data_IF_979244781679
#
_entry.id   IF_979244781679
#
_cell.length_a   1.000
_cell.length_b   1.000
_cell.length_c   1.000
_cell.angle_alpha   90.00
_cell.angle_beta   90.00
_cell.angle_gamma   90.00
#
_symmetry.space_group_name_H-M   'P 1'
#
loop_
_entity.id
_entity.type
_entity.pdbx_description
1 polymer ?
#
# COMPACT_ATOMS: atom_id res chain seq x y z
N UNK A 1 9.03 18.39 -33.13
CA UNK A 1 7.64 19.65 -32.57
C UNK A 1 6.26 18.63 -32.17
N UNK A 2 5.62 18.25 -33.27
CA UNK A 2 4.33 17.66 -32.70
C UNK A 2 4.34 16.72 -31.73
N UNK A 3 5.54 15.99 -31.52
CA UNK A 3 5.69 14.32 -30.75
C UNK A 3 5.64 14.90 -29.07
N UNK A 4 6.66 16.10 -29.31
CA UNK A 4 7.19 16.45 -28.04
C UNK A 4 5.75 17.28 -27.60
N UNK A 5 4.81 18.40 -28.04
CA UNK A 5 3.55 18.86 -27.66
C UNK A 5 3.00 17.65 -27.02
N UNK A 6 2.93 16.69 -27.85
CA UNK A 6 1.73 15.63 -27.79
C UNK A 6 2.26 14.38 -26.14
N UNK A 7 3.62 14.48 -25.85
CA UNK A 7 4.50 13.98 -24.92
C UNK A 7 4.16 14.60 -23.95
N UNK A 8 3.99 16.36 -24.00
CA UNK A 8 3.42 16.97 -22.68
C UNK A 8 2.26 16.74 -22.78
N UNK A 9 1.51 17.02 -23.32
CA UNK A 9 0.07 16.35 -22.90
C UNK A 9 -0.32 15.70 -22.16
N UNK A 10 0.29 14.64 -22.95
CA UNK A 10 0.14 12.89 -22.01
C UNK A 10 0.81 13.25 -20.56
N UNK A 11 1.62 13.78 -20.28
CA UNK A 11 2.41 14.11 -19.13
C UNK A 11 1.54 14.66 -18.56
N UNK A 12 1.26 15.82 -17.97
CA UNK A 12 -0.15 16.50 -17.81
C UNK A 12 -1.14 15.80 -17.43
N UNK A 13 -1.56 15.23 -18.57
CA UNK A 13 -3.22 13.97 -18.31
C UNK A 13 -2.72 13.32 -17.32
N UNK A 14 -1.69 12.39 -17.58
CA UNK A 14 -1.08 11.02 -16.24
C UNK A 14 -0.54 11.65 -15.22
N UNK A 15 -0.18 13.05 -14.58
CA UNK A 15 -0.40 14.00 -13.61
C UNK A 15 -1.43 13.94 -12.72
N UNK A 16 -2.42 14.39 -13.88
CA UNK A 16 -3.91 14.59 -13.35
C UNK A 16 -4.37 13.22 -12.56
N UNK A 17 -4.55 12.30 -13.99
CA UNK A 17 -4.95 11.32 -13.35
C UNK A 17 -3.98 10.00 -11.51
N UNK A 18 -2.72 10.73 -11.84
CA UNK A 18 -2.14 10.40 -11.02
C UNK A 18 -2.98 10.64 -9.31
N UNK A 19 -2.68 12.25 -9.71
CA UNK A 19 -3.31 13.09 -8.78
C UNK A 19 -4.85 12.32 -7.80
N UNK A 20 -5.75 12.18 -8.83
CA UNK A 20 -6.97 11.44 -8.53
C UNK A 20 -6.88 10.24 -7.93
N UNK A 21 -6.10 9.26 -8.28
CA UNK A 21 -5.58 8.13 -7.47
C UNK A 21 -4.79 8.02 -6.42
N UNK A 22 -4.46 9.39 -5.74
CA UNK A 22 -3.64 9.71 -4.89
C UNK A 22 -4.80 10.25 -3.83
N UNK A 23 -5.22 10.82 -4.35
CA UNK A 23 -6.83 11.27 -3.67
C UNK A 23 -7.84 9.85 -2.99
N UNK A 24 -8.18 9.09 -4.10
CA UNK A 24 -8.66 7.94 -4.29
C UNK A 24 -7.75 7.01 -2.97
N UNK A 25 -6.57 6.54 -3.05
CA UNK A 25 -5.95 6.18 -1.90
C UNK A 25 -5.92 6.65 -0.76
N UNK A 26 -5.56 8.02 -0.32
CA UNK A 26 -5.60 8.48 0.79
C UNK A 26 -6.87 8.47 1.21
N UNK A 27 -8.17 8.56 0.49
CA UNK A 27 -9.60 8.00 1.18
C UNK A 27 -10.11 6.69 1.07
N UNK A 28 -9.53 5.55 0.38
CA UNK A 28 -9.63 4.24 1.05
C UNK A 28 -8.39 3.57 2.00
N UNK A 29 -7.32 4.50 2.26
CA UNK A 29 -6.57 4.26 3.52
C UNK A 29 -7.34 4.59 4.66
N UNK A 30 -7.89 5.74 4.47
CA UNK A 30 -8.92 6.37 5.32
C UNK A 30 -9.99 5.31 6.47
N UNK A 31 -10.04 4.49 5.36
CA UNK A 31 -11.04 3.68 5.61
C UNK A 31 -10.54 2.19 6.44
N UNK A 32 -9.30 2.46 6.63
CA UNK A 32 -8.45 1.45 7.15
C UNK A 32 -8.18 1.83 9.01
N UNK A 33 -8.33 3.55 9.08
CA UNK A 33 -8.24 3.19 10.30
C UNK A 33 -9.16 3.25 11.19
N UNK A 34 -8.46 2.49 11.79
CA UNK A 34 -9.08 1.79 13.40
C UNK A 34 -10.37 2.46 13.86
N UNK A 35 -11.93 2.32 13.68
CA UNK A 35 -12.71 3.10 13.85
C UNK A 35 -13.55 2.34 15.16
N UNK A 36 -11.94 1.11 15.82
CA UNK A 36 -12.65 0.40 17.04
C UNK A 36 -12.79 1.26 18.59
N UNK A 37 -13.90 1.45 18.68
CA UNK A 37 -14.27 2.06 20.25
C UNK A 37 -13.56 1.23 21.30
N UNK A 38 -13.19 2.11 21.75
CA UNK A 38 -11.83 1.53 22.89
C UNK A 38 -12.89 1.27 24.08
N UNK A 39 -12.39 0.30 24.83
CA UNK A 39 -12.79 -0.09 26.10
C UNK A 39 -13.49 1.09 26.62
N UNK A 40 -14.45 0.80 27.34
CA UNK A 40 -14.57 1.92 28.50
C UNK A 40 -13.80 1.47 29.52
N UNK A 41 -13.34 2.44 30.93
CA UNK A 41 -12.62 2.50 31.19
C UNK A 41 -12.22 1.45 32.32
N UNK A 42 -13.46 1.27 32.77
CA UNK A 42 -14.06 -0.19 33.92
C UNK A 42 -13.60 -1.62 32.95
N UNK A 43 -14.03 -1.56 32.02
CA UNK A 43 -13.47 -2.94 30.61
C UNK A 43 -12.20 -2.80 30.57
N UNK A 44 -11.69 -1.80 30.01
CA UNK A 44 -9.72 -1.42 30.10
C UNK A 44 -9.18 -2.26 31.24
N UNK A 45 -9.35 -1.41 32.60
CA UNK A 45 -8.67 -1.99 33.59
C UNK A 45 -8.97 -3.75 34.29
N UNK A 46 -10.15 -4.45 33.78
CA UNK A 46 -10.32 -5.50 33.84
C UNK A 46 -9.57 -6.12 32.65
N UNK A 47 -9.20 -5.85 31.46
CA UNK A 47 -8.78 -6.17 30.14
C UNK A 47 -6.88 -5.72 30.94
N UNK A 48 -6.85 -5.19 31.19
CA UNK A 48 -5.01 -4.98 31.39
C UNK A 48 -4.76 -6.00 32.78
N UNK A 49 -5.56 -5.99 33.77
CA UNK A 49 -4.99 -6.90 34.51
C UNK A 49 -4.95 -8.63 33.92
N UNK A 50 -6.66 -8.75 33.52
CA UNK A 50 -6.27 -10.54 32.65
C UNK A 50 -4.93 -10.77 32.16
N UNK A 51 -4.70 -9.41 31.18
CA UNK A 51 -3.68 -9.64 30.31
C UNK A 51 -2.40 -9.88 30.76
N UNK A 52 -2.29 -9.06 32.05
CA UNK A 52 -1.10 -9.24 32.70
C UNK A 52 -1.26 -10.24 33.72
N UNK A 53 -2.20 -10.80 34.08
CA UNK A 53 -1.97 -11.84 34.70
C UNK A 53 -1.48 -13.20 33.74
N UNK A 54 -2.42 -13.30 32.78
CA UNK A 54 -1.89 -14.01 31.43
C UNK A 54 -0.44 -14.07 31.48
N UNK A 55 0.13 -13.08 31.07
CA UNK A 55 1.42 -12.66 30.31
C UNK A 55 2.13 -13.09 31.90
N UNK A 56 1.84 -13.43 33.12
CA UNK A 56 2.90 -13.57 33.94
C UNK A 56 2.86 -15.12 34.24
N UNK A 57 1.89 -15.59 34.21
CA UNK A 57 1.51 -17.30 33.91
C UNK A 57 2.10 -17.88 32.56
N UNK A 58 2.15 -16.82 31.99
CA UNK A 58 2.54 -17.69 30.51
C UNK A 58 5.04 -17.84 30.59
N UNK A 59 5.03 -16.54 31.37
CA UNK A 59 6.65 -16.29 31.52
C UNK A 59 6.90 -17.66 32.35
N UNK A 60 6.25 -17.98 33.73
CA UNK A 60 6.38 -18.52 35.01
C UNK A 60 6.12 -20.24 34.45
N UNK A 61 5.82 -20.40 33.05
CA UNK A 61 4.68 -21.35 33.07
C UNK A 61 6.17 -22.85 32.93
N UNK A 62 5.89 -23.80 33.48
CA UNK A 62 6.82 -24.88 33.44
C UNK A 62 6.87 -25.58 32.46
N UNK A 63 6.53 -25.36 31.24
CA UNK A 63 6.60 -26.11 29.78
C UNK A 63 5.86 -25.71 28.59
N UNK A 64 6.16 -25.55 27.37
CA UNK A 64 5.98 -24.89 26.08
C UNK A 64 4.12 -24.88 26.11
N UNK A 65 4.02 -26.33 26.44
CA UNK A 65 2.38 -27.00 26.37
C UNK A 65 1.46 -25.47 27.06
N UNK A 66 1.91 -25.34 28.20
CA UNK A 66 1.17 -24.43 29.49
C UNK A 66 1.33 -23.11 28.44
N UNK A 67 2.64 -22.64 27.99
CA UNK A 67 2.80 -21.25 27.55
C UNK A 67 1.74 -21.03 26.07
N UNK A 68 1.63 -22.59 25.23
CA UNK A 68 0.67 -22.10 24.29
C UNK A 68 -0.85 -22.18 24.83
N UNK A 69 -1.26 -22.40 25.86
CA UNK A 69 -2.29 -22.67 26.39
C UNK A 69 -2.85 -21.34 27.11
N UNK A 70 -1.97 -20.81 27.45
CA UNK A 70 -2.07 -19.17 27.80
C UNK A 70 -1.91 -18.07 26.91
N UNK A 71 -1.05 -18.28 26.07
CA UNK A 71 -1.29 -17.30 24.89
C UNK A 71 -2.63 -17.45 23.97
N UNK A 72 -3.08 -18.62 23.94
CA UNK A 72 -4.89 -19.34 23.42
C UNK A 72 -5.58 -17.99 24.05
N UNK A 73 -5.46 -18.31 25.64
CA UNK A 73 -6.37 -17.51 26.10
C UNK A 73 -6.00 -16.28 26.01
N UNK A 74 -5.09 -15.14 25.95
CA UNK A 74 -4.49 -13.98 25.70
C UNK A 74 -5.24 -13.90 24.54
N UNK A 75 -5.10 -14.64 23.10
CA UNK A 75 -5.67 -14.29 22.18
C UNK A 75 -7.46 -14.03 21.83
N UNK A 76 -7.83 -15.18 22.96
CA UNK A 76 -9.54 -15.05 23.02
C UNK A 76 -10.02 -14.18 23.60
N UNK A 77 -9.24 -13.75 24.53
CA UNK A 77 -9.67 -12.24 25.09
C UNK A 77 -9.19 -11.04 24.31
N UNK A 78 -8.08 -10.85 23.92
CA UNK A 78 -7.56 -9.88 22.99
C UNK A 78 -9.13 -9.52 21.85
N UNK A 79 -9.36 -10.99 20.95
CA UNK A 79 -10.05 -11.34 20.20
C UNK A 79 -11.37 -10.27 20.20
N UNK A 80 -11.94 -10.51 21.15
CA UNK A 80 -13.33 -9.62 21.68
C UNK A 80 -13.45 -8.34 20.98
N UNK A 81 -12.61 -7.63 21.01
CA UNK A 81 -12.44 -6.31 20.32
C UNK A 81 -11.16 -5.61 19.69
N UNK A 82 -11.51 -5.22 18.80
CA UNK A 82 -10.16 -4.73 17.35
C UNK A 82 -9.19 -4.30 18.16
N UNK A 83 -9.28 -2.92 19.15
CA UNK A 83 -8.43 -2.73 19.66
C UNK A 83 -7.22 -3.09 20.03
N UNK A 84 -7.96 -4.12 21.11
CA UNK A 84 -6.86 -4.91 21.94
C UNK A 84 -6.44 -6.04 21.19
N UNK A 85 -6.78 -7.08 20.12
CA UNK A 85 -6.75 -7.64 19.26
C UNK A 85 -5.43 -7.07 18.67
N UNK A 86 -5.20 -5.71 18.29
CA UNK A 86 -4.25 -5.14 17.52
C UNK A 86 -3.00 -4.63 18.26
N UNK A 87 -3.53 -4.34 19.47
CA UNK A 87 -2.60 -4.14 20.48
C UNK A 87 -1.58 -5.29 21.05
N UNK A 88 -2.27 -6.44 21.00
CA UNK A 88 -1.88 -7.80 21.13
C UNK A 88 -1.31 -8.33 20.37
N UNK A 89 -1.20 -8.03 18.98
CA UNK A 89 0.04 -8.58 17.93
C UNK A 89 0.92 -8.22 18.34
N UNK A 90 1.37 -7.07 18.42
CA UNK A 90 3.12 -6.59 18.63
C UNK A 90 3.54 -7.49 19.45
N UNK A 91 2.78 -7.86 20.90
CA UNK A 91 3.51 -8.32 21.52
C UNK A 91 3.61 -10.26 21.19
N UNK A 92 2.46 -10.57 20.30
CA UNK A 92 2.37 -11.97 19.93
C UNK A 92 2.81 -12.45 19.37
N UNK A 93 3.54 -11.53 18.31
CA UNK A 93 4.75 -11.58 17.13
C UNK A 93 6.23 -11.68 18.15
N UNK A 94 6.18 -10.85 18.87
CA UNK A 94 7.52 -11.31 19.95
C UNK A 94 7.83 -12.58 20.17
N UNK A 95 6.68 -12.80 20.85
CA UNK A 95 6.47 -14.83 21.22
C UNK A 95 6.64 -15.48 20.52
N UNK A 96 6.15 -15.47 19.27
CA UNK A 96 6.05 -15.98 18.18
C UNK A 96 7.76 -16.82 17.86
N UNK A 97 8.43 -15.14 17.81
CA UNK A 97 10.14 -15.15 17.64
C UNK A 97 10.50 -15.56 19.06
N UNK A 98 10.49 -15.82 19.69
CA UNK A 98 10.73 -16.76 20.88
C UNK A 98 10.61 -18.00 20.66
N UNK A 99 9.77 -18.67 20.57
CA UNK A 99 8.47 -19.53 20.75
C UNK A 99 9.26 -20.77 19.19
N UNK A 100 9.18 -20.11 18.31
CA UNK A 100 10.35 -20.36 17.33
C UNK A 100 11.45 -20.72 17.15
N UNK A 101 12.32 -20.07 17.57
CA UNK A 101 13.86 -19.87 17.92
C UNK A 101 14.35 -20.64 19.02
N UNK A 102 13.66 -21.52 19.89
CA UNK A 102 13.68 -21.48 20.85
C UNK A 102 13.35 -23.24 21.05
N UNK A 103 12.36 -23.60 19.96
CA UNK A 103 11.37 -24.76 20.34
C UNK A 103 12.02 -25.90 19.29
N UNK A 104 12.45 -26.91 19.87
CA UNK A 104 12.74 -28.66 19.18
C UNK A 104 11.42 -28.73 19.31
N UNK A 105 10.22 -28.92 19.42
CA UNK A 105 8.76 -28.83 18.98
C UNK A 105 8.17 -28.21 17.93
N UNK A 106 9.17 -27.00 17.16
CA UNK A 106 8.16 -26.32 16.12
C UNK A 106 7.27 -26.96 15.23
N UNK A 107 7.41 -28.32 15.14
CA UNK A 107 6.35 -29.00 13.60
C UNK A 107 5.18 -28.92 13.74
N UNK A 108 4.89 -29.52 15.74
CA UNK A 108 3.64 -29.80 15.98
C UNK A 108 2.66 -28.21 16.69
N UNK A 109 3.74 -26.95 16.97
CA UNK A 109 3.05 -26.01 17.79
C UNK A 109 2.82 -24.96 17.04
N UNK A 110 3.50 -24.90 15.49
CA UNK A 110 2.99 -23.88 14.33
C UNK A 110 1.67 -23.88 14.16
N UNK A 111 0.84 -25.05 13.91
CA UNK A 111 -0.43 -24.88 13.22
C UNK A 111 -1.29 -24.18 14.21
N UNK A 112 -1.33 -24.27 15.73
CA UNK A 112 -1.39 -23.41 16.65
C UNK A 112 -1.31 -21.87 16.80
N UNK A 113 -0.21 -21.79 16.95
CA UNK A 113 0.96 -20.47 16.54
C UNK A 113 -0.22 -19.34 15.32
N UNK A 114 0.02 -20.24 14.24
CA UNK A 114 -1.12 -19.54 12.54
C UNK A 114 -1.94 -19.32 13.27
N UNK A 115 -3.07 -20.25 13.67
CA UNK A 115 -4.67 -19.98 13.85
C UNK A 115 -4.67 -19.00 15.13
N UNK A 116 -4.04 -18.91 16.13
CA UNK A 116 -3.93 -17.64 17.13
C UNK A 116 -3.23 -16.28 15.92
N UNK A 117 -2.21 -16.32 15.57
CA UNK A 117 -1.86 -15.13 14.68
C UNK A 117 -2.81 -15.20 13.80
N UNK A 118 -3.54 -15.74 13.29
CA UNK A 118 -4.98 -15.47 11.89
C UNK A 118 -6.26 -14.88 12.89
N UNK A 119 -6.41 -15.54 14.37
CA UNK A 119 -7.59 -14.99 14.48
C UNK A 119 -7.75 -13.36 15.42
N UNK A 120 -6.07 -13.02 15.43
CA UNK A 120 -5.80 -11.68 16.19
C UNK A 120 -5.87 -11.05 15.07
N UNK A 121 -5.49 -11.29 13.68
CA UNK A 121 -5.40 -10.47 12.44
C UNK A 121 -7.03 -10.24 12.05
N UNK A 122 -7.78 -11.35 11.96
CA UNK A 122 -8.77 -10.99 11.75
C UNK A 122 -9.63 -10.25 12.38
N UNK A 123 -9.53 -10.47 14.00
CA UNK A 123 -10.59 -9.76 15.07
C UNK A 123 -9.91 -8.01 15.14
N UNK A 124 -8.78 -7.63 14.17
CA UNK A 124 -8.01 -6.14 14.39
C UNK A 124 -7.97 -5.81 13.15
N UNK A 125 -9.05 -6.61 12.43
CA UNK A 125 -9.26 -5.81 10.97
C UNK A 125 -10.86 -4.76 10.90
N UNK A 126 -10.80 -4.02 10.65
CA UNK A 126 -11.76 -2.54 10.24
C UNK A 126 -12.93 -4.19 9.41
N UNK A 127 -14.69 -3.40 9.22
CA UNK A 127 -15.28 -4.13 8.55
C UNK A 127 -14.75 -3.89 7.44
N UNK A 128 -15.19 -4.81 6.22
CA UNK A 128 -15.16 -4.93 5.08
C UNK A 128 -13.57 -4.58 4.84
N UNK A 129 -12.68 -5.34 5.57
CA UNK A 129 -10.88 -4.84 5.06
C UNK A 129 -10.38 -5.24 3.63
N UNK A 130 -11.14 -6.53 3.85
CA UNK A 130 -10.58 -7.25 2.33
C UNK A 130 -11.38 -6.76 0.96
N UNK A 131 -12.10 -6.03 1.40
CA UNK A 131 -13.10 -4.82 0.24
C UNK A 131 -12.33 -3.40 -0.18
N UNK A 132 -12.01 -3.71 0.76
CA UNK A 132 -10.85 -1.92 0.87
C UNK A 132 -9.56 -2.29 0.47
N UNK A 133 -8.79 -3.73 0.43
CA UNK A 133 -7.38 -3.99 0.18
C UNK A 133 -8.10 -4.21 -1.29
N UNK A 134 -8.96 -5.14 -1.46
CA UNK A 134 -8.91 -4.76 -3.15
C UNK A 134 -9.60 -4.11 -3.72
N UNK A 135 -9.54 -2.40 -3.14
CA UNK A 135 -9.66 -1.33 -3.36
C UNK A 135 -8.40 -0.83 -3.84
N UNK A 136 -7.64 -1.02 -2.80
CA UNK A 136 -6.33 -0.48 -3.23
C UNK A 136 -5.27 -1.01 -4.35
N UNK A 137 -6.02 -2.23 -4.37
CA UNK A 137 -4.90 -3.19 -5.37
C UNK A 137 -5.92 -2.61 -6.86
N UNK A 138 -6.79 -2.13 -6.77
CA UNK A 138 -7.51 -1.83 -7.95
C UNK A 138 -6.58 -0.62 -8.59
N UNK A 139 -6.89 0.42 -7.54
CA UNK A 139 -5.82 1.66 -7.56
C UNK A 139 -4.74 1.58 -8.15
N UNK A 140 -3.58 0.21 -8.04
CA UNK A 140 -2.68 0.27 -7.90
C UNK A 140 -2.27 -0.47 -9.36
N UNK A 141 -3.26 -1.12 -9.86
CA UNK A 141 -3.48 -1.50 -11.38
C UNK A 141 -3.68 -0.52 -11.60
N UNK A 142 -4.73 0.55 -11.95
CA UNK A 142 -5.35 1.81 -12.71
C UNK A 142 -3.73 2.26 -12.82
N UNK A 143 -2.89 2.91 -11.60
CA UNK A 143 -1.67 3.57 -11.85
C UNK A 143 -0.83 2.91 -13.00
N UNK A 144 -0.85 1.87 -13.06
CA UNK A 144 0.24 0.35 -13.50
C UNK A 144 -0.35 0.31 -14.92
N UNK A 145 -2.12 0.86 -15.04
CA UNK A 145 -2.27 0.38 -16.37
C UNK A 145 -2.03 1.50 -18.13
N UNK A 146 -1.67 1.08 -18.80
CA UNK A 146 -1.28 1.20 -19.99
C UNK A 146 -2.28 2.82 -20.75
N UNK A 147 -2.03 3.78 -20.96
CA UNK A 147 -2.98 4.72 -21.03
C UNK A 147 -3.55 4.59 -22.94
N UNK A 148 -2.60 4.54 -23.60
CA UNK A 148 -3.11 3.65 -25.13
C UNK A 148 -2.49 2.50 -25.08
N UNK A 149 -2.83 1.50 -25.78
CA UNK A 149 -3.03 0.15 -26.41
C UNK A 149 -3.51 -0.32 -27.20
N UNK A 150 -3.10 -1.45 -28.11
CA UNK A 150 -4.05 -1.72 -29.34
C UNK A 150 -3.81 -1.00 -30.26
N UNK A 151 -5.08 -0.52 -30.96
CA UNK A 151 -5.33 0.68 -32.22
C UNK A 151 -4.89 1.76 -31.98
N UNK A 152 -5.08 2.66 -30.57
CA UNK A 152 -4.81 3.85 -29.91
C UNK A 152 -3.29 3.95 -30.24
N UNK A 153 -2.34 2.66 -29.83
CA UNK A 153 -1.03 2.80 -29.68
C UNK A 153 -0.75 2.50 -31.16
N UNK A 154 -1.00 2.04 -32.18
CA UNK A 154 -0.92 1.72 -33.19
C UNK A 154 -1.04 3.18 -33.74
N UNK A 155 -2.23 3.64 -33.81
CA UNK A 155 -2.32 4.83 -34.43
C UNK A 155 -1.56 6.49 -33.90
N UNK A 156 -1.14 6.23 -32.82
CA UNK A 156 0.06 7.19 -32.49
C UNK A 156 1.54 6.54 -32.90
N UNK A 157 1.47 5.63 -33.14
CA UNK A 157 2.76 5.05 -34.18
C UNK A 157 2.45 5.44 -35.51
N UNK A 158 1.96 5.33 -35.89
CA UNK A 158 1.58 5.62 -37.49
C UNK A 158 1.79 6.84 -37.76
N UNK A 159 0.64 7.98 -36.89
CA UNK A 159 0.94 9.15 -37.34
C UNK A 159 1.63 10.12 -36.77
N UNK A 160 2.26 10.05 -35.33
CA UNK A 160 2.69 10.83 -34.36
C UNK A 160 4.38 10.47 -34.82
N UNK A 161 4.46 9.02 -34.86
CA UNK A 161 6.14 8.68 -35.27
C UNK A 161 6.65 7.41 -33.86
N UNK A 162 7.58 7.09 -34.01
CA UNK A 162 7.44 5.53 -33.39
C UNK A 162 8.08 6.05 -31.88
N UNK A 163 8.91 7.65 -31.80
CA UNK A 163 9.34 8.11 -30.95
C UNK A 163 7.37 8.33 -29.82
N UNK A 164 6.85 8.96 -30.26
CA UNK A 164 5.19 8.98 -29.61
C UNK A 164 4.97 7.90 -29.27
N UNK A 165 5.28 6.80 -29.84
CA UNK A 165 4.28 5.46 -29.86
C UNK A 165 5.28 4.67 -28.67
N UNK A 166 6.55 4.67 -28.45
CA UNK A 166 7.61 4.24 -27.23
C UNK A 166 7.19 5.24 -26.24
N UNK A 167 7.16 6.32 -26.27
CA UNK A 167 6.85 7.19 -24.87
C UNK A 167 5.22 7.29 -24.34
N UNK A 168 4.33 7.24 -25.43
CA UNK A 168 3.28 7.36 -25.17
C UNK A 168 2.21 7.31 -23.65
N UNK A 169 2.73 6.19 -23.07
CA UNK A 169 2.62 5.19 -22.05
C UNK A 169 3.30 5.48 -20.96
N UNK A 170 5.00 6.16 -20.95
CA UNK A 170 5.40 6.59 -20.04
C UNK A 170 6.30 7.95 -20.33
N UNK A 171 5.15 9.37 -20.69
CA UNK A 171 5.55 10.35 -21.25
C UNK A 171 6.33 10.85 -20.38
N UNK A 172 6.58 10.90 -19.29
CA UNK A 172 8.35 11.31 -18.60
C UNK A 172 8.98 11.42 -18.57
N UNK A 173 9.14 9.72 -19.11
CA UNK A 173 10.43 9.13 -19.56
C UNK A 173 11.25 10.07 -21.01
N UNK A 174 10.64 10.52 -21.56
CA UNK A 174 10.75 11.31 -22.98
C UNK A 174 11.82 12.07 -22.56
N UNK A 175 11.02 13.43 -21.29
CA UNK A 175 11.21 14.46 -21.12
C UNK A 175 12.66 14.10 -20.20
N UNK A 176 12.64 12.75 -19.57
CA UNK A 176 14.26 12.41 -18.77
C UNK A 176 15.74 11.96 -20.05
N UNK A 177 14.75 11.03 -20.69
CA UNK A 177 16.18 10.63 -22.17
C UNK A 177 16.56 11.64 -23.31
N UNK A 178 15.18 13.19 -23.32
CA UNK A 178 15.69 14.00 -24.25
C UNK A 178 15.47 15.24 -23.57
N UNK A 179 16.00 15.60 -22.76
CA UNK A 179 15.97 16.48 -21.23
C UNK A 179 16.79 17.79 -22.56
N UNK A 180 17.63 18.00 -23.33
CA UNK A 180 18.84 18.83 -23.93
C UNK A 180 17.48 19.10 -25.35
N UNK A 181 16.65 18.10 -26.08
CA UNK A 181 15.79 18.45 -27.17
C UNK A 181 14.52 19.01 -26.39
N UNK A 182 13.99 19.01 -25.43
CA UNK A 182 13.01 19.32 -24.59
C UNK A 182 13.36 21.04 -24.48
N UNK A 183 14.57 21.33 -23.90
CA UNK A 183 15.15 22.29 -23.58
C UNK A 183 15.24 23.05 -24.87
N UNK A 184 15.15 22.94 -25.34
CA UNK A 184 15.32 23.78 -26.93
C UNK A 184 14.19 23.58 -27.88
N UNK A 185 13.20 22.67 -27.46
CA UNK A 185 11.66 22.88 -28.25
C UNK A 185 11.08 24.21 -27.36
N UNK A 186 11.06 24.07 -26.37
CA UNK A 186 10.80 24.75 -25.16
C UNK A 186 11.16 26.55 -25.39
N UNK A 187 12.37 26.46 -25.56
CA UNK A 187 12.96 28.03 -25.96
C UNK A 187 12.22 28.61 -27.38
N UNK A 188 12.04 27.37 -28.12
CA UNK A 188 11.64 27.90 -29.48
C UNK A 188 10.13 28.07 -29.53
N UNK A 189 9.72 27.42 -28.62
CA UNK A 189 8.37 27.97 -28.41
C UNK A 189 8.03 29.57 -27.66
N UNK A 190 8.99 29.39 -26.52
CA UNK A 190 8.55 30.65 -26.07
C UNK A 190 9.09 32.04 -27.41
N UNK A 191 10.31 31.68 -27.69
CA UNK A 191 10.78 32.69 -28.73
C UNK A 191 9.23 33.03 -30.01
N UNK A 192 8.61 31.75 -30.49
CA UNK A 192 7.77 32.38 -31.30
C UNK A 192 6.86 32.63 -30.91
N UNK A 193 6.30 32.61 -29.39
CA UNK A 193 5.39 33.04 -28.54
C UNK A 193 5.56 34.42 -28.91
N UNK A 194 6.71 34.82 -28.08
CA UNK A 194 7.12 36.16 -28.05
C UNK A 194 7.56 37.17 -29.34
N UNK A 195 8.05 36.42 -30.28
CA UNK A 195 8.54 37.17 -31.89
C UNK A 195 7.70 37.14 -32.73
N UNK A 196 7.27 35.86 -32.55
CA UNK A 196 5.85 35.59 -34.00
C UNK A 196 6.35 35.13 -34.86
N UNK A 197 7.83 34.41 -34.97
CA UNK A 197 8.70 33.58 -35.86
C UNK A 197 10.18 33.02 -35.03
N UNK A 198 10.43 31.97 -35.54
CA UNK A 198 11.72 31.23 -34.48
C UNK A 198 12.77 31.58 -34.99
N UNK A 199 13.68 32.49 -34.27
CA UNK A 199 14.93 33.00 -34.25
C UNK A 199 16.49 32.24 -33.51
N UNK A 200 16.19 31.02 -33.91
CA UNK A 200 17.20 30.20 -34.56
C UNK A 200 17.02 29.57 -36.11
N UNK A 201 16.74 30.43 -36.83
CA UNK A 201 16.41 29.92 -38.14
C UNK A 201 17.73 30.53 -39.19
N UNK A 202 18.70 30.33 -38.56
CA UNK A 202 20.26 30.86 -39.27
C UNK A 202 20.83 29.48 -39.52
#
# INVERSE_FOLDING_TARGET
MVTHVFLEEMKDRRGKYNALLDEAEKQTRALLMPQFEGLNEADRILYDAEISSLKTKMLLSPNQRTTIQYLEKMVEVASKNGHTAHELQGYFTGQLAELVGKGDNLPHIRPALLVMSQKLAKASQVPNFDEIKGQLDSINQMRSASFAVGQVHTAITENLGHVAGEYVNEPAKYFEDHADTAALVEKKIENHNRFGHDVFSE
#
